data_IF_070061893885
#
_entry.id   IF_070061893885
#
_cell.length_a   1.000
_cell.length_b   1.000
_cell.length_c   1.000
_cell.angle_alpha   90.00
_cell.angle_beta   90.00
_cell.angle_gamma   90.00
#
_symmetry.space_group_name_H-M   'P 1'
#
loop_
_entity.id
_entity.type
_entity.pdbx_description
1 polymer ?
#
# COMPACT_ATOMS: atom_id res chain seq x y z
N UNK A 1 0.79 -15.95 8.61
CA UNK A 1 0.96 -14.78 8.75
C UNK A 1 0.28 -13.78 8.37
N UNK A 2 -0.81 -13.71 7.76
CA UNK A 2 -1.20 -12.36 7.45
C UNK A 2 -2.17 -12.25 8.44
N UNK A 3 -2.53 -13.12 9.33
CA UNK A 3 -3.58 -12.94 10.04
C UNK A 3 -3.39 -12.34 11.39
N UNK A 4 -1.77 -12.95 11.48
CA UNK A 4 -0.76 -12.13 12.76
C UNK A 4 -1.04 -10.72 12.19
N UNK A 5 -0.51 -10.14 11.24
CA UNK A 5 -0.38 -8.72 10.56
C UNK A 5 -1.39 -8.24 11.00
N UNK A 6 -2.70 -8.30 10.89
CA UNK A 6 -3.99 -8.04 10.56
C UNK A 6 -4.36 -7.91 11.92
N UNK A 7 -3.98 -8.70 13.27
CA UNK A 7 -4.28 -8.73 14.39
C UNK A 7 -2.89 -7.49 15.28
N UNK A 8 -1.96 -7.60 14.82
CA UNK A 8 -1.04 -6.65 15.22
C UNK A 8 -1.52 -4.91 14.79
N UNK A 9 -2.07 -5.11 13.37
CA UNK A 9 -2.07 -3.53 13.43
C UNK A 9 -3.57 -3.10 14.05
N UNK A 10 -4.35 -3.99 14.13
CA UNK A 10 -5.56 -3.77 14.99
C UNK A 10 -5.51 -3.62 16.13
N UNK A 11 -4.29 -4.39 16.84
CA UNK A 11 -3.74 -4.05 18.62
C UNK A 11 -2.99 -3.21 18.62
N UNK A 12 -1.81 -2.96 18.24
CA UNK A 12 -0.88 -2.07 18.16
C UNK A 12 -0.68 -0.76 17.04
N UNK A 13 -1.86 -0.46 16.70
CA UNK A 13 -2.17 0.87 15.57
C UNK A 13 -1.65 1.12 14.60
N UNK A 14 -0.59 0.35 14.31
CA UNK A 14 0.26 0.24 13.19
C UNK A 14 -0.77 1.31 12.04
N UNK A 15 -2.14 1.14 11.67
CA UNK A 15 -2.79 2.01 10.73
C UNK A 15 -2.57 3.66 11.33
N UNK A 16 -2.22 4.16 12.22
CA UNK A 16 -2.07 5.44 12.61
C UNK A 16 -0.85 5.85 12.51
N UNK A 17 -0.10 4.89 12.59
CA UNK A 17 1.28 5.55 12.23
C UNK A 17 2.10 5.07 11.08
N UNK A 18 1.54 3.98 10.50
CA UNK A 18 2.05 4.17 8.31
C UNK A 18 1.06 4.78 7.79
N UNK A 19 0.17 5.30 8.28
CA UNK A 19 -0.86 5.87 7.50
C UNK A 19 -1.96 6.42 8.41
N UNK A 20 -1.75 7.95 8.95
CA UNK A 20 -2.58 8.53 9.50
C UNK A 20 -3.73 8.92 9.13
N UNK A 21 -3.43 9.26 7.67
CA UNK A 21 -4.18 10.48 6.98
C UNK A 21 -4.98 9.80 6.30
N UNK A 22 -5.29 8.23 6.22
CA UNK A 22 -6.35 7.19 5.49
C UNK A 22 -7.37 7.47 6.39
N UNK A 23 -8.55 7.70 5.86
CA UNK A 23 -9.58 7.03 7.20
C UNK A 23 -10.28 5.93 7.04
N UNK A 24 -10.70 5.54 5.45
CA UNK A 24 -11.38 3.84 5.28
C UNK A 24 -10.45 3.03 5.38
N UNK A 25 -10.45 2.23 6.83
CA UNK A 25 -10.03 1.41 7.28
C UNK A 25 -9.94 -0.14 6.12
N UNK A 26 -10.74 -0.07 5.16
CA UNK A 26 -10.43 -1.12 3.93
C UNK A 26 -9.26 -0.74 3.41
N UNK A 27 -9.60 0.63 2.70
CA UNK A 27 -8.60 0.99 1.89
C UNK A 27 -7.01 1.29 2.56
N UNK A 28 -6.67 1.40 4.14
CA UNK A 28 -5.85 1.49 5.22
C UNK A 28 -5.34 0.28 5.28
N UNK A 29 -5.78 -0.89 5.40
CA UNK A 29 -5.78 -2.26 5.05
C UNK A 29 -5.12 -2.75 3.90
N UNK A 30 -5.08 -1.79 3.15
CA UNK A 30 -4.87 -2.71 1.48
C UNK A 30 -2.96 -1.97 1.33
N UNK A 31 -3.15 -0.39 1.74
CA UNK A 31 -2.07 -0.21 2.11
C UNK A 31 -0.52 -0.53 2.85
N UNK A 32 -1.36 -1.21 3.88
CA UNK A 32 -0.64 -1.84 4.99
C UNK A 32 0.26 -3.18 4.68
N UNK A 33 -0.68 -4.22 3.97
CA UNK A 33 -0.52 -4.92 3.66
C UNK A 33 0.60 -5.22 2.42
N UNK A 34 0.63 -3.93 1.53
CA UNK A 34 1.00 -3.31 0.43
C UNK A 34 2.33 -3.60 1.23
N UNK A 35 2.73 -2.48 2.28
CA UNK A 35 3.96 -2.15 2.80
C UNK A 35 4.43 -3.39 3.82
N UNK A 36 3.64 -3.99 4.07
CA UNK A 36 4.43 -5.38 4.52
C UNK A 36 5.22 -6.26 4.16
N UNK A 37 4.92 -6.27 2.37
CA UNK A 37 5.19 -7.06 1.47
C UNK A 37 6.39 -6.32 0.80
N UNK A 38 6.10 -5.09 0.07
CA UNK A 38 7.53 -3.98 -0.50
C UNK A 38 8.26 -3.51 0.46
N UNK A 39 7.87 -2.96 1.73
CA UNK A 39 8.69 -2.06 2.78
C UNK A 39 7.36 -0.81 2.13
N UNK A 40 7.64 0.05 3.57
CA UNK A 40 6.69 1.46 3.74
C UNK A 40 7.42 2.58 2.64
N UNK A 41 8.61 2.42 1.92
CA UNK A 41 9.23 3.18 1.32
C UNK A 41 8.33 3.74 0.09
N UNK A 42 8.19 2.47 -0.95
CA UNK A 42 7.58 1.93 -2.24
C UNK A 42 6.60 2.93 -2.07
N UNK A 43 5.92 2.51 -0.74
CA UNK A 43 4.73 2.98 -0.53
C UNK A 43 3.85 3.98 -0.63
N UNK A 44 5.03 5.02 0.04
CA UNK A 44 4.96 6.23 0.07
C UNK A 44 5.58 6.86 -1.46
N UNK A 45 6.51 6.26 -1.75
CA UNK A 45 6.90 6.82 -3.77
C UNK A 45 5.88 6.76 -4.28
N UNK A 46 5.07 5.32 -4.06
CA UNK A 46 3.53 5.28 -5.22
C UNK A 46 2.81 6.56 -4.83
N UNK A 47 2.71 7.21 -3.72
CA UNK A 47 1.71 7.70 -3.44
C UNK A 47 2.00 9.22 -3.49
N UNK A 48 3.22 9.15 -3.86
CA UNK A 48 4.11 11.26 -4.22
C UNK A 48 3.77 10.92 -5.62
N UNK A 49 4.11 9.59 -6.23
CA UNK A 49 3.91 9.48 -7.61
C UNK A 49 2.35 9.92 -8.19
N UNK A 50 0.95 9.61 -7.15
CA UNK A 50 -0.28 9.75 -7.42
C UNK A 50 -0.30 10.93 -7.24
N UNK A 51 0.11 11.91 -6.04
CA UNK A 51 -0.25 12.94 -5.85
C UNK A 51 0.47 13.56 -6.98
N UNK A 52 1.34 13.42 -7.50
CA UNK A 52 1.76 14.27 -8.91
C UNK A 52 0.83 14.39 -9.82
N UNK A 53 0.47 13.23 -10.21
CA UNK A 53 -0.31 12.77 -10.97
C UNK A 53 -1.85 13.56 -11.32
N UNK A 54 -2.08 14.24 -9.91
CA UNK A 54 -3.31 14.75 -9.22
C UNK A 54 -4.07 13.93 -9.21
N UNK A 55 -4.06 12.46 -8.36
CA UNK A 55 -5.37 11.86 -8.01
C UNK A 55 -4.99 11.69 -6.74
N UNK A 56 -5.84 11.15 -6.35
CA UNK A 56 -5.95 10.82 -4.35
C UNK A 56 -4.83 9.54 -4.31
N UNK A 57 -4.00 10.54 -3.07
CA UNK A 57 -2.83 9.40 -2.94
C UNK A 57 -4.05 7.93 -1.51
N UNK A 58 -5.36 8.28 -1.29
CA UNK A 58 -5.64 7.60 -0.01
C UNK A 58 -6.44 6.33 -0.89
N UNK A 59 -6.43 6.47 -2.16
CA UNK A 59 -7.02 5.15 -2.88
C UNK A 59 -6.50 4.30 -3.27
N UNK A 60 -6.46 3.65 -2.82
CA UNK A 60 -5.23 1.91 -3.38
C UNK A 60 -5.56 1.80 -4.54
N UNK A 61 -6.58 2.17 -5.43
CA UNK A 61 -6.42 1.71 -6.99
C UNK A 61 -6.15 2.96 -7.78
N UNK A 62 -5.89 3.90 -7.30
CA UNK A 62 -5.13 5.23 -7.84
C UNK A 62 -3.60 4.94 -7.65
N UNK A 63 -3.06 4.54 -6.41
CA UNK A 63 -1.57 4.27 -6.15
C UNK A 63 -1.30 3.12 -6.70
N UNK A 64 -2.00 1.51 -6.19
CA UNK A 64 -1.41 0.63 -7.41
C UNK A 64 -0.91 0.65 -8.81
N UNK A 65 -1.39 1.39 -9.43
CA UNK A 65 -1.00 2.18 -10.36
C UNK A 65 0.69 2.48 -10.86
N UNK A 66 0.92 3.09 -9.79
CA UNK A 66 1.90 3.72 -9.64
C UNK A 66 2.87 2.94 -9.38
N UNK A 67 2.36 2.12 -8.37
CA UNK A 67 3.76 1.19 -7.91
C UNK A 67 3.94 0.15 -8.35
N UNK A 68 3.02 -0.29 -9.46
CA UNK A 68 3.70 -1.35 -10.70
C UNK A 68 4.55 -0.10 -11.86
N UNK A 69 4.09 0.89 -11.70
CA UNK A 69 5.17 1.36 -12.40
C UNK A 69 6.69 2.02 -11.95
N UNK A 70 6.47 1.87 -10.72
CA UNK A 70 8.22 2.09 -10.28
C UNK A 70 9.10 0.60 -10.46
N UNK A 71 8.67 -0.28 -11.19
CA UNK A 71 9.54 -0.85 -12.14
C UNK A 71 9.83 -0.44 -13.18
N UNK A 72 10.01 1.11 -13.66
CA UNK A 72 9.93 1.90 -14.97
C UNK A 72 11.06 2.52 -14.74
N UNK A 73 11.77 2.80 -15.09
CA UNK A 73 13.05 3.69 -14.74
C UNK A 73 12.70 5.04 -14.99
N UNK A 74 11.51 5.38 -15.79
CA UNK A 74 11.15 6.82 -15.81
C UNK A 74 10.17 7.10 -14.86
N UNK A 75 9.52 5.93 -13.85
CA UNK A 75 8.69 6.15 -12.58
C UNK A 75 9.86 6.42 -11.34
N UNK A 76 10.82 5.42 -11.25
CA UNK A 76 10.92 5.21 -10.25
C UNK A 76 12.71 6.11 -9.67
N UNK A 77 13.01 6.93 -10.87
CA UNK A 77 14.01 8.11 -11.15
C UNK A 77 13.43 9.80 -10.89
N UNK A 78 12.01 9.30 -10.44
CA UNK A 78 11.07 10.39 -10.43
C UNK A 78 11.81 11.03 -9.31
N UNK A 79 11.98 12.94 -8.89
CA UNK A 79 12.36 13.08 -8.23
C UNK A 79 11.40 13.17 -7.23
N UNK A 80 10.41 12.56 -6.65
CA UNK A 80 9.46 12.47 -6.03
C UNK A 80 9.48 11.37 -5.32
N UNK A 81 10.71 10.08 -6.25
CA UNK A 81 10.70 9.11 -5.28
C UNK A 81 11.75 9.06 -5.01
N UNK A 82 11.89 8.15 -3.41
CA UNK A 82 13.00 8.44 -3.05
C UNK A 82 13.91 6.62 -2.74
N UNK A 83 13.01 6.32 -2.93
CA UNK A 83 13.76 4.61 -2.65
C UNK A 83 13.76 3.52 -3.97
N UNK A 84 14.08 4.09 -4.92
CA UNK A 84 13.93 3.33 -6.30
C UNK A 84 13.22 2.64 -6.71
N UNK A 85 13.99 1.60 -7.38
CA UNK A 85 12.81 0.46 -8.38
C UNK A 85 11.85 -0.48 -7.30
N UNK A 86 11.01 -0.89 -7.65
CA UNK A 86 10.26 -1.82 -6.82
C UNK A 86 9.41 -2.28 -7.98
N UNK A 87 9.36 -3.47 -7.80
CA UNK A 87 8.84 -4.64 -8.87
C UNK A 87 7.02 -4.65 -7.95
N UNK A 88 6.70 -3.76 -8.62
CA UNK A 88 5.32 -3.57 -7.72
C UNK A 88 3.84 -4.24 -8.17
N UNK A 89 4.48 -5.46 -8.80
CA UNK A 89 3.33 -6.69 -9.22
C UNK A 89 3.31 -7.47 -7.80
N UNK A 90 4.43 -7.25 -7.26
CA UNK A 90 4.53 -8.45 -6.23
C UNK A 90 3.57 -8.17 -5.04
N UNK A 91 3.85 -6.95 -4.41
CA UNK A 91 2.42 -6.23 -3.58
C UNK A 91 1.65 -6.10 -3.48
N UNK A 92 1.27 -5.68 -5.23
CA UNK A 92 -0.23 -5.51 -5.69
C UNK A 92 -0.82 -6.94 -5.41
N UNK A 93 0.07 -8.28 -6.35
CA UNK A 93 -0.64 -9.34 -6.09
C UNK A 93 -0.96 -9.59 -4.58
N UNK A 94 -0.14 -9.67 -3.77
CA UNK A 94 -0.18 -10.36 -2.72
C UNK A 94 -1.38 -9.40 -1.69
N UNK A 95 -1.44 -7.98 -1.94
CA UNK A 95 -2.87 -7.34 -1.29
C UNK A 95 -3.96 -8.10 -2.11
N UNK A 96 -4.57 -8.42 -3.08
CA UNK A 96 -5.05 -8.77 -4.12
C UNK A 96 -6.04 -10.47 -3.51
N UNK A 97 -4.38 -11.27 -3.41
CA UNK A 97 -4.26 -12.22 -3.13
C UNK A 97 -5.33 -12.67 -1.58
N UNK A 98 -4.69 -11.80 -0.99
CA UNK A 98 -4.98 -11.51 0.68
C UNK A 98 -6.45 -11.10 0.48
N UNK A 99 -6.69 -10.19 0.17
CA UNK A 99 -8.33 -9.56 0.23
C UNK A 99 -9.31 -9.89 -0.14
N UNK A 100 -9.04 -11.16 -1.05
CA UNK A 100 -9.97 -11.43 -2.29
C UNK A 100 -10.10 -13.10 -0.98
N UNK A 101 -9.43 -13.37 -0.75
CA UNK A 101 -9.46 -15.13 0.12
C UNK A 101 -9.52 -15.07 1.14
N UNK A 102 -9.39 -13.57 1.86
CA UNK A 102 -9.72 -13.66 3.48
C UNK A 102 -10.68 -12.36 3.58
N UNK A 103 -11.62 -11.81 2.90
CA UNK A 103 -11.94 -11.27 2.96
C UNK A 103 -12.99 -10.68 4.21
N UNK A 104 -13.37 -11.82 4.93
CA UNK A 104 -13.86 -11.92 6.56
C UNK A 104 -12.71 -11.51 7.36
N UNK A 105 -11.02 -11.63 7.32
CA UNK A 105 -10.40 -11.05 8.09
C UNK A 105 -10.51 -9.54 7.63
N UNK A 106 -10.14 -9.20 6.68
CA UNK A 106 -10.26 -7.79 5.78
C UNK A 106 -11.73 -7.08 6.76
N UNK A 107 -12.38 -7.55 7.06
CA UNK A 107 -14.02 -7.30 7.23
C UNK A 107 -13.89 -6.73 8.91
N UNK A 108 -13.32 -7.53 9.45
CA UNK A 108 -12.89 -8.13 10.86
C UNK A 108 -12.50 -7.27 11.40
N UNK A 109 -11.29 -6.73 10.95
CA UNK A 109 -10.25 -5.75 11.36
C UNK A 109 -10.68 -4.52 10.79
N UNK A 110 -11.55 -4.08 10.34
CA UNK A 110 -12.25 -2.74 10.37
C UNK A 110 -12.86 -2.26 11.78
#
# INVERSE_FOLDING_TARGET
AFLFIIKEWKCQGLKVFLFPNIEDEREKINFILASYNAGPGHIFDARALTVKAGKDPNVWDNVKEYLRLKSDPEYYNDEVCKYGYCRGEEPINYVDVITTKYSEYVLWAK
#
